data_IF_522976878303
#
_entry.id   IF_522976878303
#
_cell.length_a   1.000
_cell.length_b   1.000
_cell.length_c   1.000
_cell.angle_alpha   90.00
_cell.angle_beta   90.00
_cell.angle_gamma   90.00
#
_symmetry.space_group_name_H-M   'P 1'
#
loop_
_entity.id
_entity.type
_entity.pdbx_description
1 polymer ?
#
# COMPACT_ATOMS: atom_id res chain seq x y z
N UNK A 1 32.46 2.54 -3.66
CA UNK A 1 31.57 3.30 -3.26
C UNK A 1 30.18 2.68 -3.24
N UNK A 2 29.61 1.88 -2.47
CA UNK A 2 28.13 1.75 -2.08
C UNK A 2 27.03 2.97 -2.58
N UNK A 3 26.74 2.43 -3.72
CA UNK A 3 25.65 3.51 -4.29
C UNK A 3 24.65 4.08 -2.89
N UNK A 4 24.25 4.87 -2.43
CA UNK A 4 23.64 4.61 -1.27
C UNK A 4 21.91 4.90 -1.97
N UNK A 5 21.57 3.61 -1.64
CA UNK A 5 20.32 3.81 -2.17
C UNK A 5 19.09 5.01 -1.82
N UNK A 6 18.79 5.86 -2.65
CA UNK A 6 17.83 6.60 -2.81
C UNK A 6 16.59 6.41 -2.46
N UNK A 7 16.23 7.15 -1.12
CA UNK A 7 14.92 6.92 -0.64
C UNK A 7 14.09 6.95 -1.73
N UNK A 8 12.80 5.75 -2.00
CA UNK A 8 12.31 5.52 -2.56
C UNK A 8 10.88 6.44 -2.36
N UNK A 9 10.19 6.86 -3.22
CA UNK A 9 8.84 7.65 -2.80
C UNK A 9 8.01 6.97 -2.13
N UNK A 10 6.66 7.27 -1.76
CA UNK A 10 5.69 7.08 -1.12
C UNK A 10 5.10 6.16 -1.97
N UNK A 11 4.51 4.96 -1.92
CA UNK A 11 3.96 4.26 -2.95
C UNK A 11 2.16 5.13 -3.56
N UNK A 12 1.96 5.39 -4.65
CA UNK A 12 0.75 5.48 -4.54
C UNK A 12 -0.36 4.72 -4.47
N UNK A 13 -0.15 3.03 -4.56
CA UNK A 13 -1.16 2.19 -3.83
C UNK A 13 -0.46 1.13 -3.01
N UNK A 14 -0.48 0.61 -2.24
CA UNK A 14 -0.09 -0.01 -1.48
C UNK A 14 -1.14 -1.24 -0.42
N UNK A 15 -1.19 -2.27 -0.49
CA UNK A 15 -2.34 -2.90 0.13
C UNK A 15 -1.59 -4.27 1.16
N UNK A 16 -2.54 -4.74 2.18
CA UNK A 16 -2.46 -6.14 2.67
C UNK A 16 -3.76 -6.95 2.12
N UNK A 17 -4.12 -7.70 1.96
CA UNK A 17 -5.27 -8.57 1.35
C UNK A 17 -5.44 -9.97 2.08
N UNK A 18 -6.53 -10.26 2.66
CA UNK A 18 -7.13 -11.19 2.39
C UNK A 18 -7.79 -12.23 1.58
N UNK A 19 -7.13 -13.29 0.88
CA UNK A 19 -7.99 -14.03 -0.24
C UNK A 19 -8.46 -15.29 0.72
N UNK A 20 -9.69 -15.67 0.03
CA UNK A 20 -10.61 -17.08 0.26
C UNK A 20 -10.40 -17.50 -1.50
N UNK A 21 -10.56 -19.14 -0.87
CA UNK A 21 -10.89 -19.52 -1.98
C UNK A 21 -12.03 -20.22 -2.38
N UNK A 22 -12.85 -19.55 -2.97
CA UNK A 22 -14.54 -19.76 -3.69
C UNK A 22 -14.60 -21.53 -3.51
N UNK A 23 -14.08 -22.52 -4.03
CA UNK A 23 -14.09 -23.98 -3.80
C UNK A 23 -14.12 -24.64 -2.43
N UNK A 24 -13.35 -23.62 -1.29
CA UNK A 24 -13.49 -24.08 0.24
C UNK A 24 -13.31 -22.93 0.97
N UNK A 25 -14.04 -22.10 1.33
CA UNK A 25 -14.28 -21.05 2.13
C UNK A 25 -12.98 -20.96 3.68
N UNK A 26 -12.96 -22.46 4.03
CA UNK A 26 -12.37 -21.97 5.07
C UNK A 26 -10.55 -22.11 4.65
N UNK A 27 -9.95 -22.63 3.44
CA UNK A 27 -9.07 -22.16 2.64
C UNK A 27 -8.44 -20.54 3.03
N UNK A 28 -7.46 -20.22 3.25
CA UNK A 28 -7.52 -18.64 3.72
C UNK A 28 -6.05 -18.28 3.37
N UNK A 29 -5.97 -17.39 2.68
CA UNK A 29 -4.47 -16.40 2.84
C UNK A 29 -4.25 -15.32 2.73
N UNK A 30 -2.95 -14.56 3.45
CA UNK A 30 -3.02 -13.39 3.70
C UNK A 30 -1.42 -12.88 2.99
N UNK A 31 -1.84 -11.54 2.43
CA UNK A 31 -0.17 -11.50 1.42
C UNK A 31 -0.42 -9.80 1.14
N UNK A 32 0.76 -9.19 0.52
CA UNK A 32 0.56 -7.80 0.15
C UNK A 32 0.71 -7.87 -1.24
N UNK A 33 0.76 -6.43 -1.33
CA UNK A 33 0.98 -5.83 -2.71
C UNK A 33 1.02 -4.84 -3.37
N UNK A 34 1.53 -3.68 -4.33
CA UNK A 34 1.35 -2.64 -4.72
C UNK A 34 0.44 -2.74 -5.89
N UNK A 35 -0.50 -3.63 -6.46
CA UNK A 35 -1.04 -4.06 -7.79
C UNK A 35 -1.96 -5.17 -7.55
N UNK A 36 -3.04 -4.95 -6.34
CA UNK A 36 -4.46 -6.70 -6.14
C UNK A 36 -4.65 -6.77 -7.77
N UNK A 37 -4.76 -5.85 -8.75
CA UNK A 37 -5.43 -6.24 -10.12
C UNK A 37 -4.97 -7.49 -10.44
N UNK A 38 -3.27 -7.04 -10.79
CA UNK A 38 -2.27 -7.89 -11.05
C UNK A 38 -2.14 -9.00 -10.67
N UNK A 39 -2.34 -9.19 -8.90
CA UNK A 39 -1.73 -10.21 -8.19
C UNK A 39 -3.17 -11.31 -8.03
N UNK A 40 -4.05 -10.73 -7.80
CA UNK A 40 -4.88 -12.20 -8.29
C UNK A 40 -5.47 -12.95 -9.37
N UNK A 41 -4.86 -12.36 -10.50
CA UNK A 41 -4.46 -13.27 -11.85
C UNK A 41 -3.22 -14.23 -11.33
N UNK A 42 -2.47 -13.70 -10.76
CA UNK A 42 -1.72 -14.82 -10.35
C UNK A 42 -2.03 -15.65 -9.48
N UNK A 43 -2.26 -15.50 -8.32
CA UNK A 43 -2.96 -16.48 -7.38
C UNK A 43 -3.54 -17.39 -7.69
N UNK A 44 -4.25 -16.79 -9.00
CA UNK A 44 -5.31 -17.59 -9.94
C UNK A 44 -4.52 -19.02 -11.23
N UNK A 45 -3.28 -18.50 -11.25
CA UNK A 45 -2.84 -19.59 -12.30
C UNK A 45 -2.97 -18.62 -13.69
N UNK A 46 -3.27 -17.61 -14.17
CA UNK A 46 -3.50 -16.68 -15.20
C UNK A 46 -2.49 -15.93 -15.48
N UNK A 47 -1.83 -15.51 -14.85
CA UNK A 47 -0.29 -14.61 -14.80
C UNK A 47 0.86 -15.53 -13.82
N UNK A 48 1.60 -15.51 -14.30
CA UNK A 48 3.29 -16.38 -13.87
C UNK A 48 3.56 -15.13 -12.53
N UNK A 49 3.90 -16.00 -11.26
CA UNK A 49 4.29 -15.28 -9.99
C UNK A 49 3.20 -14.88 -8.70
N UNK A 50 2.75 -16.64 -8.86
CA UNK A 50 1.37 -17.16 -7.93
C UNK A 50 2.06 -17.62 -6.61
N UNK A 51 2.22 -17.70 -5.26
CA UNK A 51 2.72 -17.98 -4.41
C UNK A 51 2.51 -19.06 -4.33
N UNK A 52 3.47 -20.06 -3.87
CA UNK A 52 3.16 -21.77 -3.63
C UNK A 52 2.07 -21.97 -3.34
N UNK A 53 1.84 -21.72 -1.86
CA UNK A 53 0.85 -22.10 -1.40
C UNK A 53 -1.06 -21.82 -2.03
N UNK A 54 -0.99 -20.93 -2.94
CA UNK A 54 -1.86 -20.52 -3.61
C UNK A 54 -2.01 -21.54 -4.93
N UNK A 55 -0.87 -22.43 -5.47
CA UNK A 55 -0.68 -22.90 -6.42
C UNK A 55 -1.81 -24.23 -6.78
N UNK A 56 -2.36 -24.26 -5.99
CA UNK A 56 -2.94 -25.66 -5.43
C UNK A 56 -4.45 -25.53 -6.64
N UNK A 57 -4.48 -26.09 -7.50
CA UNK A 57 -5.71 -25.92 -8.53
C UNK A 57 -7.37 -26.43 -7.80
N UNK A 58 -7.05 -27.37 -6.76
CA UNK A 58 -8.45 -27.68 -6.77
C UNK A 58 -8.69 -26.56 -5.19
N UNK A 59 -7.83 -25.55 -5.17
CA UNK A 59 -8.59 -24.53 -4.22
C UNK A 59 -8.66 -23.38 -5.28
N UNK A 60 -8.17 -23.27 -6.66
CA UNK A 60 -8.63 -22.12 -7.37
C UNK A 60 -9.94 -22.22 -8.25
N UNK A 61 -10.77 -21.37 -8.15
CA UNK A 61 -10.45 -19.83 -8.00
C UNK A 61 -10.24 -19.27 -6.48
N UNK A 62 -9.35 -18.10 -6.38
CA UNK A 62 -8.84 -17.26 -5.42
C UNK A 62 -9.98 -16.03 -5.68
N UNK A 63 -10.86 -15.46 -4.48
CA UNK A 63 -11.42 -14.30 -4.41
C UNK A 63 -10.26 -13.93 -3.19
N UNK A 64 -10.41 -12.17 -3.49
CA UNK A 64 -9.97 -11.42 -2.61
C UNK A 64 -10.98 -10.63 -1.88
N UNK A 65 -10.96 -10.61 -0.43
CA UNK A 65 -12.59 -10.45 0.02
C UNK A 65 -12.51 -9.83 0.57
N UNK A 66 -10.89 -8.66 1.34
CA UNK A 66 -10.72 -7.76 1.57
C UNK A 66 -9.47 -6.56 1.47
N UNK A 67 -9.16 -6.03 1.64
CA UNK A 67 -8.11 -5.16 1.35
C UNK A 67 -7.77 -4.16 2.70
N UNK A 68 -6.46 -4.36 3.58
CA UNK A 68 -6.01 -2.92 4.48
C UNK A 68 -5.47 -2.01 3.39
N UNK A 69 -5.49 -1.17 3.16
CA UNK A 69 -4.73 0.07 2.40
C UNK A 69 -4.32 1.68 2.96
N UNK A 70 -4.24 1.77 2.08
CA UNK A 70 -3.13 3.36 2.63
C UNK A 70 -1.93 3.14 3.27
N UNK A 71 -1.10 2.30 3.21
CA UNK A 71 0.68 2.19 3.99
C UNK A 71 1.21 2.98 2.96
N UNK A 72 2.07 4.10 3.48
CA UNK A 72 2.79 4.69 3.00
C UNK A 72 4.35 4.17 2.72
N UNK A 73 4.75 3.20 2.93
CA UNK A 73 6.02 2.47 2.72
C UNK A 73 5.55 0.90 2.24
N UNK A 74 6.76 -0.03 1.49
CA UNK A 74 6.56 -1.39 1.01
C UNK A 74 6.74 -1.81 2.87
N UNK A 75 7.78 -1.32 3.55
CA UNK A 75 7.93 -1.77 4.68
C UNK A 75 7.45 -1.94 5.88
N UNK A 76 6.33 -0.74 5.89
CA UNK A 76 5.40 -0.96 6.49
C UNK A 76 4.06 -2.24 6.39
N UNK A 77 3.46 -1.92 4.97
CA UNK A 77 2.80 -3.51 4.57
C UNK A 77 3.28 -4.64 4.82
N UNK A 78 4.69 -4.96 4.85
CA UNK A 78 5.16 -6.06 5.22
C UNK A 78 5.18 -6.65 6.16
N UNK A 79 5.74 -5.34 7.43
CA UNK A 79 5.20 -5.53 8.87
C UNK A 79 3.95 -5.76 9.15
N UNK A 80 3.17 -5.09 8.86
CA UNK A 80 1.32 -5.36 8.90
C UNK A 80 1.10 -7.00 8.51
N UNK A 81 1.66 -7.07 7.32
CA UNK A 81 1.56 -9.08 6.34
C UNK A 81 1.91 -9.67 7.39
N UNK A 82 3.35 -9.19 7.48
CA UNK A 82 4.13 -10.44 8.60
C UNK A 82 3.04 -10.78 9.74
N UNK A 83 2.76 -9.26 10.80
CA UNK A 83 1.95 -9.66 11.71
C UNK A 83 0.49 -10.30 12.02
N UNK A 84 -0.22 -9.77 10.77
CA UNK A 84 -1.54 -10.72 10.49
C UNK A 84 -1.63 -11.90 10.28
N UNK A 85 -0.15 -12.79 9.58
CA UNK A 85 -0.03 -13.91 9.09
C UNK A 85 0.65 -14.91 10.82
N UNK A 86 0.85 -13.98 11.46
CA UNK A 86 1.91 -14.71 13.14
C UNK A 86 1.38 -13.78 13.96
N UNK A 87 0.06 -13.46 14.23
CA UNK A 87 -0.08 -13.30 15.37
C UNK A 87 0.26 -13.40 16.77
N UNK A 88 0.45 -14.56 17.08
CA UNK A 88 1.13 -14.91 18.51
C UNK A 88 2.50 -15.11 18.55
N UNK A 89 3.32 -14.50 17.30
CA UNK A 89 4.76 -14.47 17.42
C UNK A 89 4.69 -12.37 17.33
N UNK A 90 3.93 -11.74 16.88
CA UNK A 90 3.69 -10.60 16.82
C UNK A 90 3.41 -9.35 18.05
N UNK A 91 4.66 -8.77 18.31
CA UNK A 91 4.46 -8.03 19.88
C UNK A 91 3.17 -6.68 19.23
N UNK A 92 2.52 -6.63 18.48
CA UNK A 92 1.71 -6.05 18.13
C UNK A 92 0.13 -6.11 18.72
N UNK A 93 0.16 -7.40 19.45
CA UNK A 93 -1.41 -7.74 19.71
C UNK A 93 -0.79 -8.29 21.21
N UNK A 94 0.57 -8.24 21.50
CA UNK A 94 0.65 -8.54 23.02
C UNK A 94 -0.23 -7.39 23.85
N UNK A 95 -0.84 -7.40 25.04
CA UNK A 95 -1.21 -6.57 25.77
C UNK A 95 -0.41 -5.78 26.72
N UNK A 96 -0.83 -4.61 26.57
CA UNK A 96 -0.19 -3.45 27.67
C UNK A 96 0.36 -4.15 28.80
N UNK A 97 -0.53 -4.81 29.36
CA UNK A 97 -0.25 -5.93 30.80
C UNK A 97 0.52 -6.94 31.29
N UNK A 98 0.98 -7.21 29.47
CA UNK A 98 2.35 -8.44 28.93
C UNK A 98 3.52 -7.66 29.05
N UNK A 99 3.60 -6.32 28.96
CA UNK A 99 5.00 -5.76 28.98
C UNK A 99 5.42 -5.16 30.22
N UNK A 100 4.85 -5.64 31.40
CA UNK A 100 5.55 -5.43 32.81
C UNK A 100 6.66 -7.00 32.86
N UNK A 101 7.82 -6.86 33.43
CA UNK A 101 9.02 -7.90 32.65
C UNK A 101 8.71 -9.06 34.30
N UNK A 102 7.72 -9.41 34.20
CA UNK A 102 7.38 -10.51 35.53
C UNK A 102 8.23 -12.04 34.27
N UNK A 103 8.95 -12.74 34.83
CA UNK A 103 9.90 -13.87 34.00
C UNK A 103 8.03 -14.67 34.21
N UNK A 104 8.04 -14.94 32.59
CA UNK A 104 6.83 -15.85 32.94
C UNK A 104 7.21 -17.19 33.58
N UNK A 105 6.34 -17.42 34.69
CA UNK A 105 6.59 -18.43 35.55
C UNK A 105 6.64 -19.73 35.48
N UNK A 106 7.73 -20.14 35.31
CA UNK A 106 7.69 -22.01 34.72
C UNK A 106 7.06 -22.87 35.81
N UNK A 107 6.13 -23.24 34.87
CA UNK A 107 5.28 -24.27 35.28
C UNK A 107 5.79 -25.27 36.53
N UNK A 108 5.64 -25.16 37.70
CA UNK A 108 6.29 -25.65 38.96
C UNK A 108 6.49 -27.16 38.86
N UNK A 109 7.30 -27.72 38.24
CA UNK A 109 7.72 -29.21 37.96
C UNK A 109 7.70 -30.45 39.52
N UNK A 110 6.41 -30.95 39.83
CA UNK A 110 6.16 -31.32 41.39
C UNK A 110 6.85 -32.92 40.04
N UNK A 111 7.71 -33.03 40.41
CA UNK A 111 8.54 -34.50 40.13
C UNK A 111 7.79 -35.48 41.09
N UNK A 112 7.30 -36.48 40.19
CA UNK A 112 7.34 -37.59 41.09
C UNK A 112 7.42 -38.72 39.80
N UNK A 113 8.20 -40.16 39.92
CA UNK A 113 7.51 -41.66 39.34
C UNK A 113 7.70 -41.13 37.89
N UNK A 114 9.02 -41.91 37.62
CA UNK A 114 9.41 -42.62 36.27
C UNK A 114 9.48 -41.96 34.86
N UNK A 115 10.20 -43.32 33.99
CA UNK A 115 11.07 -42.94 32.97
C UNK A 115 10.17 -43.07 31.93
N UNK A 116 9.94 -42.03 31.04
CA UNK A 116 9.03 -41.72 29.58
C UNK A 116 10.10 -40.76 28.90
N UNK A 117 10.44 -40.05 27.29
CA UNK A 117 11.39 -39.27 27.00
C UNK A 117 10.22 -38.64 26.76
N UNK A 118 10.64 -37.14 27.05
CA UNK A 118 9.51 -36.20 26.96
C UNK A 118 9.24 -36.24 25.45
N UNK A 119 8.06 -36.74 24.57
CA UNK A 119 7.74 -36.28 23.66
C UNK A 119 7.74 -34.77 23.27
N UNK A 120 8.31 -34.02 22.11
CA UNK A 120 8.24 -32.67 21.44
C UNK A 120 6.39 -32.55 21.76
N UNK A 121 5.79 -31.51 22.24
CA UNK A 121 4.81 -31.00 22.01
C UNK A 121 4.17 -30.43 20.53
N UNK A 122 3.17 -31.18 19.43
CA UNK A 122 3.34 -30.68 18.27
C UNK A 122 3.29 -29.26 18.50
N UNK A 123 3.95 -28.28 17.87
CA UNK A 123 3.41 -27.09 17.47
C UNK A 123 2.01 -27.09 16.49
N UNK A 124 0.78 -26.65 17.12
CA UNK A 124 -0.21 -26.92 16.97
C UNK A 124 -0.24 -25.57 15.96
N UNK A 125 -0.73 -25.97 14.17
CA UNK A 125 -0.93 -25.19 13.07
C UNK A 125 -2.08 -24.94 13.22
N UNK A 126 -2.75 -24.27 13.98
CA UNK A 126 -3.89 -23.84 13.60
C UNK A 126 -4.47 -23.10 12.37
N UNK A 127 -5.24 -24.07 11.50
CA UNK A 127 -5.28 -23.28 10.42
C UNK A 127 -6.94 -22.08 10.89
N UNK A 128 -6.80 -21.14 11.09
CA UNK A 128 -7.01 -19.89 11.97
C UNK A 128 -8.63 -19.58 10.94
N UNK A 129 -9.79 -19.61 11.39
CA UNK A 129 -10.87 -18.99 11.29
C UNK A 129 -11.06 -17.99 10.39
N UNK A 130 -11.52 -17.75 9.39
CA UNK A 130 -12.26 -16.24 8.76
C UNK A 130 -12.18 -15.29 10.10
N UNK A 131 -13.16 -15.56 11.36
CA UNK A 131 -13.32 -14.81 12.34
C UNK A 131 -12.21 -14.80 13.11
N UNK A 132 -11.14 -15.92 13.41
CA UNK A 132 -10.04 -15.31 13.58
C UNK A 132 -9.16 -14.60 12.89
N UNK A 133 -9.27 -14.48 11.70
CA UNK A 133 -8.00 -13.62 10.92
C UNK A 133 -8.94 -11.70 11.19
N UNK A 134 -10.14 -11.99 10.89
CA UNK A 134 -10.50 -11.07 11.17
C UNK A 134 -10.46 -10.04 12.75
N UNK A 135 -10.53 -10.84 13.65
CA UNK A 135 -10.47 -10.78 15.23
C UNK A 135 -8.64 -10.32 15.59
N UNK A 136 -7.72 -10.47 14.24
CA UNK A 136 -6.32 -10.24 14.54
C UNK A 136 -6.44 -8.47 13.84
N UNK A 137 -6.93 -8.93 12.60
CA UNK A 137 -7.30 -7.66 12.16
C UNK A 137 -7.53 -5.99 12.70
N UNK A 138 -8.82 -6.70 13.70
CA UNK A 138 -8.88 -5.50 14.54
C UNK A 138 -8.18 -5.05 15.35
N UNK A 139 -7.72 -6.04 16.05
CA UNK A 139 -6.68 -5.56 17.16
C UNK A 139 -4.81 -5.15 16.18
N UNK A 140 -5.16 -5.71 15.13
CA UNK A 140 -3.50 -4.71 14.63
C UNK A 140 -4.16 -3.35 14.26
N UNK A 141 -4.77 -3.11 13.96
CA UNK A 141 -5.71 -1.73 13.75
C UNK A 141 -5.56 -1.03 14.84
N UNK A 142 -5.71 -1.54 16.12
CA UNK A 142 -5.89 -0.86 17.10
C UNK A 142 -4.58 -0.75 17.65
N UNK A 143 -3.89 -1.27 17.37
CA UNK A 143 -2.37 -1.27 18.17
C UNK A 143 -1.44 -0.19 17.56
N UNK A 144 -0.74 0.56 19.00
CA UNK A 144 -0.21 1.24 18.97
C UNK A 144 0.50 2.20 18.09
N UNK A 145 1.10 1.00 17.17
CA UNK A 145 1.89 0.86 15.96
C UNK A 145 1.14 1.40 15.05
N UNK A 146 0.02 0.98 14.73
CA UNK A 146 -0.17 0.84 13.38
C UNK A 146 -1.68 1.93 13.26
N UNK A 147 -2.33 1.66 14.73
CA UNK A 147 -3.39 3.04 14.74
C UNK A 147 -3.20 4.46 14.31
N UNK A 148 -1.85 5.09 14.21
CA UNK A 148 -1.25 6.59 13.73
C UNK A 148 -1.84 6.25 12.40
N UNK A 149 -1.58 4.88 11.76
CA UNK A 149 -1.00 5.33 10.42
C UNK A 149 -2.80 5.42 9.30
N UNK A 150 -2.54 6.34 7.56
CA UNK A 150 -3.64 6.34 7.28
C UNK A 150 -4.10 5.34 6.67
N UNK A 151 -4.76 3.93 7.20
CA UNK A 151 -5.47 2.73 6.76
C UNK A 151 -6.95 2.70 6.88
N UNK A 152 -7.09 2.03 5.40
CA UNK A 152 -8.48 1.77 5.32
C UNK A 152 -8.74 0.28 4.83
N UNK A 153 -9.59 0.00 5.34
CA UNK A 153 -10.40 -1.92 5.72
C UNK A 153 -11.72 -1.54 4.31
N UNK A 154 -11.24 -2.14 3.24
CA UNK A 154 -12.21 -2.00 2.24
C UNK A 154 -12.68 -3.89 1.95
N UNK A 155 -13.77 -3.93 2.05
CA UNK A 155 -14.17 -5.37 1.85
C UNK A 155 -15.18 -5.34 0.51
N UNK A 156 -14.61 -6.38 0.05
CA UNK A 156 -15.42 -6.85 -1.47
C UNK A 156 -16.49 -7.94 -1.36
N UNK A 157 -16.53 -8.90 -0.20
CA UNK A 157 -17.39 -9.76 -0.05
C UNK A 157 -18.55 -9.74 1.36
N UNK A 158 -19.39 -9.31 0.83
CA UNK A 158 -20.74 -8.89 2.23
C UNK A 158 -21.04 -9.94 2.93
N UNK A 159 -20.86 -10.95 2.92
CA UNK A 159 -20.74 -11.73 3.64
C UNK A 159 -19.23 -12.35 4.56
N UNK A 160 -18.17 -11.54 3.95
CA UNK A 160 -17.29 -11.36 4.79
C UNK A 160 -17.04 -9.96 6.00
N UNK A 161 -17.72 -9.14 5.34
CA UNK A 161 -18.02 -7.90 6.05
C UNK A 161 -19.10 -8.02 7.61
N UNK A 162 -20.64 -8.83 6.96
CA UNK A 162 -21.04 -9.32 7.84
C UNK A 162 -20.45 -10.14 9.12
N UNK A 163 -19.35 -10.75 9.04
CA UNK A 163 -18.85 -11.43 10.27
C UNK A 163 -17.90 -10.99 10.81
N UNK A 164 -17.35 -9.49 10.65
CA UNK A 164 -16.42 -8.15 10.46
C UNK A 164 -17.51 -7.06 11.65
N UNK A 165 -18.86 -7.50 10.77
CA UNK A 165 -19.36 -6.08 11.50
C UNK A 165 -20.02 -6.83 12.89
N UNK A 166 -20.14 -8.19 12.89
CA UNK A 166 -20.40 -9.23 14.43
C UNK A 166 -19.39 -9.25 15.32
N UNK A 167 -18.14 -9.24 15.01
CA UNK A 167 -16.79 -9.05 15.88
C UNK A 167 -16.68 -7.06 15.96
N UNK A 168 -16.54 -6.82 15.26
CA UNK A 168 -16.91 -5.03 15.67
C UNK A 168 -17.77 -4.25 17.02
N UNK A 169 -18.89 -5.12 16.74
CA UNK A 169 -20.29 -4.70 17.82
C UNK A 169 -20.01 -5.44 19.24
N UNK A 170 -19.07 -6.08 19.13
CA UNK A 170 -19.04 -7.31 20.60
C UNK A 170 -17.59 -6.81 21.21
N UNK A 171 -16.70 -6.79 20.36
CA UNK A 171 -15.32 -6.16 21.45
C UNK A 171 -15.46 -5.07 21.87
N UNK A 172 -15.11 -5.21 23.01
CA UNK A 172 -14.74 -3.22 23.11
C UNK A 172 -13.54 -2.93 22.89
N UNK A 173 -13.79 -1.69 22.68
CA UNK A 173 -12.67 -0.49 22.02
C UNK A 173 -13.28 -0.50 20.47
N UNK A 174 -13.45 0.79 20.11
CA UNK A 174 -13.46 1.39 18.92
C UNK A 174 -12.48 1.18 17.76
N UNK A 175 -12.59 1.48 16.43
CA UNK A 175 -11.21 1.76 15.78
C UNK A 175 -11.39 3.29 16.07
N UNK A 176 -9.96 3.15 15.75
CA UNK A 176 -9.33 4.72 15.78
C UNK A 176 -9.99 5.58 14.73
N UNK A 177 -10.35 7.31 15.17
CA UNK A 177 -11.41 8.38 13.79
C UNK A 177 -10.58 7.93 12.22
N UNK A 178 -9.30 7.68 12.67
CA UNK A 178 -8.18 8.00 11.06
C UNK A 178 -8.54 6.83 10.06
N UNK A 179 -9.09 5.20 10.95
CA UNK A 179 -9.19 4.24 10.26
C UNK A 179 -10.80 4.20 9.69
N UNK A 180 -10.77 4.27 8.35
CA UNK A 180 -12.15 4.47 7.71
C UNK A 180 -12.13 2.57 7.32
N UNK A 181 -13.37 2.25 7.69
CA UNK A 181 -13.94 1.12 6.91
C UNK A 181 -15.40 1.24 5.71
N UNK A 182 -14.63 0.61 5.03
CA UNK A 182 -15.34 0.76 2.99
C UNK A 182 -16.44 -0.37 2.57
N UNK A 183 -17.35 -0.75 2.37
CA UNK A 183 -18.08 -1.86 2.14
C UNK A 183 -17.74 -1.49 0.66
N UNK A 184 -17.85 -2.44 -0.23
CA UNK A 184 -17.27 -2.40 -1.48
C UNK A 184 -17.17 -3.65 -2.54
N UNK A 185 -18.76 -4.30 -2.51
CA UNK A 185 -19.02 -5.53 -2.83
C UNK A 185 -20.01 -5.19 -3.80
N UNK A 186 -20.53 -6.77 -4.46
CA UNK A 186 -21.98 -7.16 -5.31
C UNK A 186 -22.89 -6.41 -5.26
N UNK A 187 -23.58 -5.79 -4.15
CA UNK A 187 -24.80 -5.03 -3.63
C UNK A 187 -25.13 -4.00 -3.58
N UNK A 188 -24.05 -2.50 -3.82
CA UNK A 188 -23.95 -1.68 -3.96
C UNK A 188 -24.17 -1.37 -5.33
N UNK A 189 -25.72 -0.10 -5.27
CA UNK A 189 -25.99 0.44 -6.76
C UNK A 189 -24.81 1.31 -7.16
N UNK A 190 -24.63 1.72 -8.34
CA UNK A 190 -23.69 1.95 -9.76
C UNK A 190 -23.09 3.06 -9.03
N UNK A 191 -21.74 3.34 -8.65
CA UNK A 191 -21.49 4.59 -8.04
C UNK A 191 -21.76 5.73 -9.12
N UNK A 192 -22.45 6.94 -8.24
CA UNK A 192 -22.75 8.27 -9.21
C UNK A 192 -21.53 8.19 -9.88
N UNK A 193 -21.97 9.14 -11.05
CA UNK A 193 -20.74 9.90 -11.87
C UNK A 193 -20.00 11.03 -11.32
N UNK A 194 -19.95 11.32 -9.94
CA UNK A 194 -19.17 12.63 -9.20
C UNK A 194 -17.74 12.28 -9.90
N UNK A 195 -17.51 13.37 -10.72
CA UNK A 195 -16.19 13.72 -10.79
C UNK A 195 -15.62 13.98 -10.26
N UNK A 196 -15.40 13.85 -8.51
CA UNK A 196 -14.93 14.37 -7.49
C UNK A 196 -14.40 12.73 -6.76
N UNK A 197 -13.44 12.38 -7.10
CA UNK A 197 -12.82 11.26 -6.50
C UNK A 197 -12.99 11.30 -5.05
N UNK A 198 -14.17 10.79 -4.24
CA UNK A 198 -13.91 10.83 -2.55
C UNK A 198 -13.12 9.21 -2.94
N UNK A 199 -11.67 9.24 -2.14
CA UNK A 199 -11.30 8.13 -1.66
C UNK A 199 -11.84 6.96 -0.77
N UNK A 200 -13.36 7.61 -0.36
CA UNK A 200 -13.57 6.65 0.63
C UNK A 200 -14.89 5.88 -0.30
N UNK A 201 -15.22 6.57 -1.67
CA UNK A 201 -16.17 5.90 -2.22
C UNK A 201 -16.20 4.23 -2.86
N UNK A 202 -17.14 3.53 -2.83
CA UNK A 202 -16.88 2.27 -3.21
C UNK A 202 -16.49 2.28 -4.87
N UNK A 203 -15.60 1.54 -5.25
CA UNK A 203 -15.00 1.02 -6.68
C UNK A 203 -15.92 0.02 -7.27
N UNK A 204 -16.64 -0.69 -6.59
CA UNK A 204 -17.70 -1.89 -6.97
C UNK A 204 -16.81 -3.34 -6.95
N UNK A 205 -15.34 -2.98 -7.36
CA UNK A 205 -14.44 -4.15 -7.70
C UNK A 205 -13.13 -3.93 -7.42
N UNK A 206 -11.81 -4.89 -7.47
CA UNK A 206 -10.24 -4.82 -7.59
C UNK A 206 -9.99 -4.42 -8.48
N UNK A 207 -10.65 -4.18 -9.53
CA UNK A 207 -9.83 -4.62 -10.86
C UNK A 207 -10.29 -2.70 -11.12
N UNK A 208 -11.18 -1.66 -10.52
CA UNK A 208 -11.84 -0.13 -10.14
C UNK A 208 -10.78 0.48 -9.29
N UNK A 209 -10.11 -0.04 -8.52
CA UNK A 209 -8.59 0.50 -7.74
C UNK A 209 -8.07 1.58 -8.19
N UNK A 210 -7.62 2.53 -7.89
CA UNK A 210 -6.65 3.51 -8.84
C UNK A 210 -5.39 3.18 -7.73
N UNK A 211 -4.49 2.31 -8.46
CA UNK A 211 -2.88 2.16 -8.32
C UNK A 211 -2.03 2.74 -8.55
N UNK A 212 -2.01 3.47 -9.71
CA UNK A 212 -0.92 4.50 -9.92
C UNK A 212 -1.36 5.87 -9.70
N UNK A 213 -0.37 6.98 -9.61
CA UNK A 213 -0.60 8.06 -9.59
C UNK A 213 -1.44 9.15 -10.25
N UNK A 214 -2.53 8.58 -11.12
CA UNK A 214 -3.21 9.28 -11.48
C UNK A 214 -4.29 10.36 -11.04
N UNK A 215 -4.42 9.88 -9.64
CA UNK A 215 -4.96 10.88 -8.61
C UNK A 215 -4.16 12.01 -8.47
N UNK A 216 -3.38 12.26 -8.36
CA UNK A 216 -1.88 13.12 -7.93
C UNK A 216 -1.31 13.91 -9.14
N UNK A 217 -2.01 13.27 -10.50
CA UNK A 217 -1.26 14.41 -11.74
C UNK A 217 -1.71 16.24 -11.64
N UNK A 218 -3.26 16.39 -11.18
CA UNK A 218 -3.44 17.81 -10.81
C UNK A 218 -2.64 18.33 -10.11
N UNK A 219 -2.27 18.05 -8.67
CA UNK A 219 -1.67 18.44 -7.29
C UNK A 219 -0.28 18.52 -8.03
N UNK A 220 0.43 17.39 -9.06
CA UNK A 220 1.85 17.19 -9.34
C UNK A 220 2.20 18.44 -10.83
N UNK A 221 1.40 18.02 -11.19
CA UNK A 221 1.40 19.43 -12.48
C UNK A 221 1.49 20.83 -11.56
N UNK A 222 0.21 21.25 -11.05
CA UNK A 222 0.47 22.48 -10.16
C UNK A 222 1.70 22.43 -9.21
N UNK A 223 2.03 21.43 -8.69
CA UNK A 223 3.14 22.03 -7.59
C UNK A 223 4.68 21.92 -8.63
N UNK A 224 4.99 21.47 -9.70
CA UNK A 224 5.90 21.42 -10.08
C UNK A 224 5.67 22.62 -11.11
N UNK A 225 4.99 23.38 -11.67
CA UNK A 225 4.61 24.26 -12.52
C UNK A 225 4.84 25.78 -11.59
N UNK A 226 4.45 25.43 -10.45
CA UNK A 226 4.70 26.32 -8.83
C UNK A 226 5.87 26.47 -8.85
N UNK A 227 6.80 25.70 -8.78
CA UNK A 227 8.26 25.78 -8.62
C UNK A 227 9.27 25.57 -9.51
N UNK A 228 9.06 26.22 -10.61
CA UNK A 228 10.10 25.70 -11.70
C UNK A 228 10.93 27.67 -11.97
N UNK A 229 10.07 28.74 -11.27
CA UNK A 229 10.46 29.84 -10.59
C UNK A 229 10.47 30.28 -9.41
N UNK A 230 11.38 30.16 -8.67
CA UNK A 230 11.23 30.05 -7.33
C UNK A 230 11.37 31.97 -6.56
N UNK A 231 11.91 33.01 -7.77
CA UNK A 231 12.28 33.90 -7.26
C UNK A 231 11.43 34.75 -6.48
N UNK A 232 9.88 34.64 -6.52
CA UNK A 232 9.20 35.33 -6.00
C UNK A 232 8.17 34.59 -4.86
N UNK A 233 9.02 33.68 -4.80
CA UNK A 233 7.98 32.35 -3.75
C UNK A 233 8.48 32.37 -2.50
N UNK A 234 7.62 33.00 -1.37
CA UNK A 234 8.14 33.15 -0.01
C UNK A 234 7.26 31.70 0.99
N UNK A 235 7.43 31.25 1.99
CA UNK A 235 6.56 30.20 2.61
C UNK A 235 5.66 31.23 3.07
N UNK A 236 4.38 30.74 2.88
CA UNK A 236 3.29 31.39 3.59
C UNK A 236 3.13 31.05 4.95
N UNK A 237 4.44 30.42 6.04
CA UNK A 237 3.81 30.45 7.13
C UNK A 237 5.77 31.32 7.61
N UNK A 238 6.52 31.46 7.24
CA UNK A 238 7.24 32.17 8.28
C UNK A 238 8.11 33.19 7.09
N UNK A 239 7.37 33.63 5.97
CA UNK A 239 7.39 34.38 4.94
C UNK A 239 8.77 34.43 4.33
N UNK A 240 9.79 33.66 4.64
CA UNK A 240 11.09 33.31 3.99
C UNK A 240 10.76 33.06 2.58
N UNK A 241 11.52 33.41 1.85
CA UNK A 241 11.92 32.85 0.68
C UNK A 241 12.14 31.49 0.28
N UNK A 242 11.40 30.71 -0.43
CA UNK A 242 11.61 29.78 -0.54
C UNK A 242 13.20 29.22 -1.60
N UNK A 243 14.01 27.53 -1.58
CA UNK A 243 14.89 27.26 -2.44
C UNK A 243 14.04 25.57 -2.75
N UNK A 244 13.16 25.31 -3.41
CA UNK A 244 13.21 23.99 -4.30
C UNK A 244 14.67 23.19 -4.44
N UNK A 245 15.39 23.32 -4.79
CA UNK A 245 16.51 22.50 -4.74
C UNK A 245 17.34 22.67 -3.32
N UNK A 246 17.26 23.33 -2.76
CA UNK A 246 18.37 22.85 -1.38
C UNK A 246 17.14 22.58 -0.29
N UNK A 247 15.87 22.62 -0.22
CA UNK A 247 14.82 22.36 1.18
C UNK A 247 13.17 21.43 0.51
N UNK A 248 12.89 21.21 1.17
CA UNK A 248 11.75 20.09 1.23
C UNK A 248 10.73 21.30 1.11
N UNK A 249 9.90 21.45 0.21
CA UNK A 249 9.06 22.62 -0.39
C UNK A 249 7.57 21.82 -0.16
N UNK A 250 6.87 22.01 0.54
CA UNK A 250 4.89 21.58 -0.02
C UNK A 250 4.32 22.42 -0.46
N UNK A 251 3.54 22.47 -1.48
CA UNK A 251 1.99 22.44 -2.34
C UNK A 251 1.30 22.20 -1.82
N UNK A 252 -0.07 23.33 -1.15
CA UNK A 252 -1.37 22.99 -0.77
C UNK A 252 -2.07 22.16 -2.32
N UNK A 253 -2.62 21.10 -2.02
CA UNK A 253 -3.62 20.20 -3.35
C UNK A 253 -4.52 20.83 -3.99
N UNK A 254 -5.04 21.91 -2.96
CA UNK A 254 -6.77 22.81 -3.50
C UNK A 254 -6.05 23.34 -4.73
N UNK A 255 -7.22 22.81 -6.00
CA UNK A 255 -6.98 23.59 -6.89
C UNK A 255 -6.40 24.87 -7.06
N UNK A 256 -7.30 25.92 -6.83
CA UNK A 256 -7.51 27.56 -6.49
C UNK A 256 -6.38 27.72 -5.60
N UNK A 257 -5.49 26.91 -5.16
CA UNK A 257 -4.66 27.64 -3.82
C UNK A 257 -3.11 27.38 -4.24
N UNK A 258 -2.38 28.43 -4.07
CA UNK A 258 -1.08 28.48 -4.29
C UNK A 258 -0.09 29.08 -3.48
N UNK A 259 -0.94 28.21 -1.90
CA UNK A 259 0.21 28.20 -0.90
C UNK A 259 1.38 27.33 -0.88
N UNK A 260 2.46 27.83 -0.81
CA UNK A 260 3.45 26.54 -0.60
C UNK A 260 4.37 27.21 0.68
N UNK A 261 4.82 26.26 1.00
CA UNK A 261 5.25 26.09 2.75
C UNK A 261 6.69 25.66 2.95
N UNK A 262 7.45 25.43 3.53
CA UNK A 262 8.39 24.71 3.70
C UNK A 262 7.64 23.73 4.82
N UNK A 263 8.27 22.18 4.35
CA UNK A 263 7.97 21.31 4.98
C UNK A 263 7.90 21.03 7.16
N UNK A 264 8.80 22.09 7.02
CA UNK A 264 8.66 21.79 9.00
C UNK A 264 7.55 23.07 9.71
N UNK A 265 7.68 24.10 8.70
CA UNK A 265 6.95 25.04 9.30
C UNK A 265 5.35 24.39 9.25
N UNK A 266 5.19 24.20 8.14
CA UNK A 266 3.88 23.47 8.09
C UNK A 266 3.44 22.26 8.90
N UNK A 267 4.27 21.55 9.05
CA UNK A 267 4.36 20.17 10.13
C UNK A 267 3.87 20.79 11.60
N UNK A 268 4.94 22.02 12.08
CA UNK A 268 5.23 22.42 13.07
C UNK A 268 3.31 23.14 13.31
N UNK A 269 2.95 24.23 11.90
CA UNK A 269 1.62 24.47 12.49
C UNK A 269 0.37 23.75 12.42
N UNK A 270 0.43 22.28 12.20
CA UNK A 270 -0.90 21.23 11.96
C UNK A 270 -0.04 20.86 13.36
N UNK A 271 0.60 20.10 13.73
CA UNK A 271 1.09 19.84 15.42
C UNK A 271 0.18 20.46 16.56
N UNK A 272 0.57 21.76 16.24
CA UNK A 272 0.45 22.44 17.27
C UNK A 272 -1.13 23.16 17.47
N UNK A 273 -1.89 23.05 16.04
CA UNK A 273 -3.36 22.70 15.73
C UNK A 273 -3.69 21.93 16.59
N UNK A 274 -3.43 20.66 16.62
CA UNK A 274 -4.02 19.65 17.14
C UNK A 274 -4.03 19.04 18.69
N UNK A 275 -3.27 19.91 19.50
CA UNK A 275 -3.11 20.07 20.74
C UNK A 275 -2.99 18.80 21.56
N UNK A 276 -2.13 17.70 21.13
CA UNK A 276 -1.58 16.39 21.19
C UNK A 276 -0.29 16.25 21.36
N UNK A 277 0.68 16.29 22.45
CA UNK A 277 2.13 17.24 22.19
C UNK A 277 2.98 15.80 22.16
N UNK A 278 1.95 14.46 22.22
CA UNK A 278 3.02 13.22 22.07
C UNK A 278 2.99 12.93 20.43
N UNK A 279 2.15 13.66 19.29
CA UNK A 279 2.33 13.51 17.98
C UNK A 279 3.30 14.14 17.50
N UNK A 280 3.75 13.52 16.54
CA UNK A 280 5.00 13.20 15.79
C UNK A 280 4.94 14.01 14.64
N UNK A 281 3.79 13.47 13.93
CA UNK A 281 3.63 13.27 12.35
C UNK A 281 1.94 14.10 12.09
N UNK A 282 1.72 15.26 11.38
CA UNK A 282 0.21 15.09 11.36
C UNK A 282 -0.41 14.32 10.49
N UNK A 283 -1.44 14.42 11.07
CA UNK A 283 -2.80 13.53 9.71
C UNK A 283 -3.70 14.19 8.88
N UNK A 284 -3.93 15.50 9.05
CA UNK A 284 -4.43 16.66 8.48
C UNK A 284 -3.95 17.82 9.13
N UNK A 285 -4.26 18.84 8.63
CA UNK A 285 -4.52 20.33 8.77
C UNK A 285 -4.88 21.64 7.58
N UNK A 286 -5.69 22.81 8.59
CA UNK A 286 -6.11 23.77 7.96
C UNK A 286 -4.73 24.34 6.69
N UNK A 287 -4.76 24.78 5.79
CA UNK A 287 -3.75 25.22 4.66
C UNK A 287 -4.17 26.62 5.23
N UNK A 288 -2.99 27.43 5.58
CA UNK A 288 -2.73 28.72 6.35
C UNK A 288 -2.83 29.68 4.76
N UNK A 289 -3.16 29.51 3.78
CA UNK A 289 -3.19 30.12 2.51
C UNK A 289 -4.89 30.15 2.22
N UNK A 290 -5.76 29.39 2.01
CA UNK A 290 -6.82 29.37 1.57
C UNK A 290 -7.81 28.54 2.75
N UNK A 291 -7.80 28.01 3.99
CA UNK A 291 -8.80 28.22 5.02
C UNK A 291 -9.16 26.73 4.45
N UNK A 292 -8.88 25.72 3.65
CA UNK A 292 -9.41 24.29 3.34
C UNK A 292 -8.31 23.36 4.28
N UNK A 293 -8.72 22.33 4.64
CA UNK A 293 -8.38 21.06 5.13
C UNK A 293 -7.93 20.43 4.30
N UNK A 294 -6.40 19.88 4.87
CA UNK A 294 -5.25 19.09 3.85
C UNK A 294 -4.87 18.23 4.80
N UNK A 295 -4.68 16.64 3.62
CA UNK A 295 -4.27 15.67 4.31
C UNK A 295 -2.72 15.53 4.35
N UNK A 296 -2.35 14.87 5.33
CA UNK A 296 -0.89 15.01 5.41
C UNK A 296 -0.36 13.91 3.77
N UNK A 297 -0.70 13.24 3.86
CA UNK A 297 -0.39 11.85 3.32
C UNK A 297 -0.52 11.91 2.04
N UNK A 298 -1.39 13.17 1.42
CA UNK A 298 -1.69 13.52 0.28
C UNK A 298 -0.41 14.71 -0.28
N UNK A 299 0.24 15.18 0.16
CA UNK A 299 0.87 16.54 1.00
C UNK A 299 2.29 15.78 0.39
N UNK A 300 2.27 14.47 1.71
CA UNK A 300 3.88 13.64 1.68
C UNK A 300 3.89 13.05 0.02
N UNK A 301 3.07 12.47 -0.61
CA UNK A 301 2.62 11.39 -1.77
C UNK A 301 3.48 12.55 -2.75
N UNK A 302 2.97 13.26 -2.73
CA UNK A 302 3.20 14.63 -3.50
C UNK A 302 4.91 14.83 -3.58
N UNK A 303 4.81 15.43 -2.87
CA UNK A 303 6.76 16.01 -2.49
C UNK A 303 7.66 14.82 -2.60
N UNK A 304 7.29 13.54 -1.96
CA UNK A 304 8.16 12.64 -1.74
C UNK A 304 7.70 11.88 -3.34
N UNK A 305 6.84 12.09 -4.42
CA UNK A 305 7.17 11.78 -6.12
C UNK A 305 7.67 12.42 -6.23
N UNK A 306 7.88 13.57 -6.74
CA UNK A 306 8.33 15.07 -7.04
C UNK A 306 9.90 14.62 -6.87
N UNK A 307 10.47 14.65 -5.31
CA UNK A 307 11.39 15.04 -4.99
C UNK A 307 12.60 13.92 -5.07
N UNK A 308 11.69 12.15 -5.11
CA UNK A 308 12.68 11.41 -5.70
C UNK A 308 12.82 10.35 -6.76
N UNK A 309 11.92 10.89 -7.34
CA UNK A 309 11.22 9.83 -8.73
C UNK A 309 10.72 10.93 -9.63
N UNK A 310 11.73 11.88 -10.19
CA UNK A 310 11.51 13.45 -10.99
C UNK A 310 11.19 12.91 -12.18
N UNK A 311 12.02 11.78 -12.28
CA UNK A 311 11.55 11.82 -14.19
C UNK A 311 10.42 10.69 -14.59
N UNK A 312 9.50 9.68 -13.21
CA UNK A 312 8.35 9.11 -13.28
C UNK A 312 7.76 10.41 -13.29
N UNK A 313 7.97 11.41 -12.71
CA UNK A 313 6.80 12.61 -12.48
C UNK A 313 6.70 13.03 -13.59
N UNK A 314 7.73 13.17 -14.19
CA UNK A 314 7.76 14.41 -16.04
C UNK A 314 7.26 13.23 -16.75
N UNK A 315 7.48 11.97 -16.97
CA UNK A 315 6.94 11.08 -17.45
C UNK A 315 5.28 11.09 -17.51
N UNK A 316 4.66 10.50 -16.03
CA UNK A 316 3.27 11.06 -16.12
C UNK A 316 2.25 12.11 -16.66
N UNK A 317 3.26 13.34 -16.18
CA UNK A 317 2.63 14.81 -16.77
C UNK A 317 2.60 14.94 -18.35
N UNK A 318 3.76 14.50 -19.01
CA UNK A 318 3.77 13.99 -20.46
C UNK A 318 2.53 12.94 -21.06
N UNK A 319 2.15 11.96 -20.12
CA UNK A 319 1.60 10.88 -20.64
C UNK A 319 -0.35 11.51 -20.34
N UNK A 320 -0.24 12.47 -19.64
CA UNK A 320 -1.57 13.49 -18.96
C UNK A 320 -1.74 13.65 -20.43
N UNK A 321 -0.70 14.87 -20.80
CA UNK A 321 -0.69 16.06 -21.66
C UNK A 321 -1.18 15.21 -23.34
N UNK A 322 -0.81 13.78 -23.44
CA UNK A 322 -1.16 12.90 -24.56
C UNK A 322 -2.74 12.46 -24.53
N UNK A 323 -3.24 12.62 -23.40
CA UNK A 323 -4.81 12.10 -23.25
C UNK A 323 -6.21 13.42 -23.54
N UNK A 324 -5.51 14.40 -22.71
CA UNK A 324 -5.95 15.78 -22.70
C UNK A 324 -5.98 16.27 -24.51
N UNK A 325 -5.13 16.15 -25.15
CA UNK A 325 -4.77 16.38 -26.30
C UNK A 325 -6.12 15.32 -27.70
N UNK A 326 -6.04 13.88 -27.16
CA UNK A 326 -6.74 13.30 -27.76
C UNK A 326 -8.24 13.46 -27.01
N UNK A 327 -8.48 13.74 -26.21
CA UNK A 327 -9.93 14.00 -26.18
C UNK A 327 -10.08 15.58 -26.85
N UNK A 328 -9.53 16.67 -26.73
CA UNK A 328 -9.84 17.69 -27.03
C UNK A 328 -9.75 17.59 -28.54
N UNK A 329 -9.07 16.72 -29.34
CA UNK A 329 -9.08 16.35 -30.86
C UNK A 329 -10.38 15.53 -30.94
N UNK A 330 -10.97 14.35 -30.65
CA UNK A 330 -11.88 13.57 -30.52
C UNK A 330 -13.33 15.01 -30.35
N UNK A 331 -13.17 15.38 -29.37
CA UNK A 331 -14.29 16.64 -29.05
C UNK A 331 -14.26 17.28 -30.41
N UNK A 332 -13.45 17.92 -31.15
CA UNK A 332 -13.75 18.15 -32.11
C UNK A 332 -13.75 17.98 -33.37
N UNK A 333 -13.85 16.95 -33.41
CA UNK A 333 -13.77 15.63 -34.34
C UNK A 333 -15.39 15.29 -34.49
N UNK A 334 -16.36 15.56 -33.10
CA UNK A 334 -17.74 15.15 -32.94
C UNK A 334 -18.06 16.32 -33.29
N UNK A 335 -18.41 17.91 -33.13
CA UNK A 335 -18.74 18.55 -33.67
C UNK A 335 -18.72 19.30 -35.01
N UNK A 336 -18.08 18.43 -35.71
CA UNK A 336 -17.39 18.92 -37.23
C UNK A 336 -18.61 18.98 -37.83
N UNK A 337 -19.67 19.86 -37.87
CA UNK A 337 -20.62 20.35 -38.99
C UNK A 337 -20.13 19.83 -40.48
N UNK A 338 -20.84 18.91 -41.05
CA UNK A 338 -20.46 18.56 -42.58
C UNK A 338 -20.35 19.36 -43.50
N UNK A 339 -19.11 20.23 -44.00
CA UNK A 339 -18.45 21.28 -44.96
C UNK A 339 -17.54 20.05 -45.82
N UNK A 340 -18.29 19.86 -47.13
CA UNK A 340 -17.41 19.20 -48.10
C UNK A 340 -16.38 20.05 -48.77
N UNK A 341 -15.36 19.92 -48.63
CA UNK A 341 -13.78 20.36 -49.65
C UNK A 341 -13.14 19.66 -50.06
N UNK A 342 -13.20 18.88 -50.77
CA UNK A 342 -11.49 18.55 -51.92
C UNK A 342 -9.95 18.24 -51.14
N UNK A 343 -9.79 16.98 -51.39
CA UNK A 343 -8.41 16.76 -50.93
C UNK A 343 -7.13 17.45 -52.17
N UNK A 344 -6.10 17.52 -51.98
CA UNK A 344 -5.39 16.56 -52.46
C UNK A 344 -3.84 16.03 -51.65
N UNK A 345 -3.91 15.02 -52.09
CA UNK A 345 -3.10 13.49 -50.95
C UNK A 345 -1.45 14.10 -51.39
N UNK A 346 -1.04 13.97 -50.66
CA UNK A 346 0.59 13.42 -50.51
C UNK A 346 0.59 12.27 -49.64
N UNK A 347 2.16 10.90 -50.26
CA UNK A 347 1.97 9.79 -49.74
C UNK A 347 3.25 10.20 -48.77
N UNK A 348 2.92 9.79 -47.37
CA UNK A 348 3.80 9.52 -46.09
C UNK A 348 3.62 8.73 -45.65
N UNK A 349 4.92 7.90 -44.52
CA UNK A 349 4.82 6.76 -44.76
C UNK A 349 4.19 6.77 -43.36
N UNK A 350 3.83 5.06 -43.11
CA UNK A 350 3.14 4.78 -41.47
C UNK A 350 4.25 5.16 -40.52
N UNK A 351 4.46 5.68 -39.19
CA UNK A 351 4.98 5.71 -38.23
C UNK A 351 5.21 4.06 -37.86
N UNK A 352 6.66 3.96 -37.64
CA UNK A 352 6.86 2.57 -37.30
C UNK A 352 5.83 2.44 -35.96
N UNK A 353 5.60 0.96 -35.61
CA UNK A 353 5.43 0.53 -33.85
C UNK A 353 6.04 0.79 -32.87
N UNK A 354 6.64 2.13 -32.59
CA UNK A 354 6.96 2.23 -31.39
C UNK A 354 6.21 1.76 -29.73
N UNK A 355 6.98 0.55 -29.77
CA UNK A 355 8.21 0.03 -29.38
C UNK A 355 7.89 0.06 -27.45
N UNK A 356 7.02 0.79 -26.50
CA UNK A 356 6.86 0.75 -25.36
C UNK A 356 5.40 -0.05 -25.16
N UNK A 357 5.47 -1.35 -24.76
CA UNK A 357 3.92 -2.06 -24.38
C UNK A 357 4.15 -1.67 -23.08
N UNK A 358 2.67 -2.11 -22.50
CA UNK A 358 2.49 -1.47 -21.21
C UNK A 358 2.91 -2.14 -19.65
N UNK A 359 4.24 -2.95 -19.89
CA UNK A 359 5.05 -3.13 -18.72
C UNK A 359 5.93 -2.20 -18.28
N UNK A 360 6.22 -0.98 -18.41
CA UNK A 360 6.84 -0.21 -18.03
C UNK A 360 7.28 0.09 -16.72
N UNK A 361 6.57 -0.70 -15.57
CA UNK A 361 6.81 -1.24 -14.37
C UNK A 361 8.00 -1.71 -13.98
N UNK A 362 8.17 -2.56 -15.20
CA UNK A 362 9.30 -3.79 -15.05
C UNK A 362 11.12 -2.98 -14.94
N UNK A 363 11.16 -1.92 -15.62
CA UNK A 363 12.03 -1.27 -15.23
C UNK A 363 12.44 -0.95 -13.72
N UNK A 364 12.07 -1.26 -12.82
CA UNK A 364 12.24 -1.43 -11.63
C UNK A 364 12.79 -2.91 -11.24
N UNK A 365 14.09 -3.43 -11.13
CA UNK A 365 14.49 -4.57 -10.53
C UNK A 365 13.72 -4.75 -9.34
N UNK A 366 12.47 -5.12 -9.09
CA UNK A 366 12.10 -5.75 -7.92
C UNK A 366 12.63 -7.24 -8.00
N UNK A 367 13.99 -7.43 -8.28
CA UNK A 367 13.95 -9.05 -7.94
C UNK A 367 13.50 -9.82 -7.03
N UNK A 368 12.89 -11.19 -7.65
CA UNK A 368 11.84 -11.92 -6.69
C UNK A 368 12.96 -13.19 -6.47
N UNK A 369 13.82 -13.39 -6.16
CA UNK A 369 14.86 -14.48 -5.65
C UNK A 369 14.16 -15.78 -5.50
N UNK A 370 14.22 -16.52 -6.31
CA UNK A 370 14.03 -17.97 -5.91
C UNK A 370 14.54 -18.72 -7.53
N UNK A 371 16.08 -18.49 -7.57
CA UNK A 371 16.68 -19.51 -8.54
C UNK A 371 18.20 -19.53 -8.07
N UNK A 372 17.91 -20.80 -7.39
CA UNK A 372 19.81 -21.33 -7.23
C UNK A 372 20.27 -22.87 -7.52
N UNK A 373 21.35 -22.82 -8.28
CA UNK A 373 22.23 -23.45 -8.61
C UNK A 373 23.58 -23.66 -8.41
N UNK A 374 24.13 -24.40 -7.61
CA UNK A 374 25.10 -24.95 -6.47
C UNK A 374 26.18 -25.70 -7.41
N UNK A 375 27.28 -24.89 -6.40
CA UNK A 375 28.69 -26.06 -6.47
C UNK A 375 29.37 -25.72 -5.17
N UNK A 376 30.50 -27.20 -5.30
CA UNK A 376 31.28 -27.35 -3.58
C UNK A 376 32.47 -27.04 -3.41
N UNK A 377 32.48 -26.30 -1.56
CA UNK A 377 33.37 -26.77 -0.79
C UNK A 377 34.63 -25.36 -1.41
N UNK A 378 35.23 -24.27 -0.46
CA UNK A 378 36.16 -24.82 0.05
C UNK A 378 36.41 -23.58 1.09
N UNK A 379 37.12 -23.92 2.20
CA UNK A 379 37.20 -22.80 3.51
C UNK A 379 38.84 -22.90 4.05
N UNK A 380 39.62 -21.71 4.10
CA UNK A 380 39.58 -21.72 5.62
C UNK A 380 39.76 -19.87 5.92
N UNK A 381 38.98 -19.49 7.17
CA UNK A 381 39.59 -18.49 8.30
C UNK A 381 40.15 -16.94 7.16
N UNK A 382 39.63 -15.73 8.12
CA UNK A 382 39.27 -15.00 9.08
C UNK A 382 38.92 -13.68 8.98
N UNK A 383 38.37 -12.46 9.53
CA UNK A 383 37.97 -12.37 11.21
C UNK A 383 36.86 -12.29 11.49
N UNK A 384 35.68 -11.10 12.19
CA UNK A 384 34.14 -11.03 12.50
C UNK A 384 33.67 -9.96 11.49
N UNK A 385 32.89 -10.38 10.85
CA UNK A 385 31.96 -9.47 9.57
C UNK A 385 30.47 -9.09 10.34
N UNK A 386 29.61 -8.47 10.02
CA UNK A 386 28.82 -7.58 10.09
C UNK A 386 27.36 -8.45 10.32
N UNK A 387 26.60 -8.20 11.36
CA UNK A 387 25.30 -9.24 11.37
C UNK A 387 24.36 -9.21 9.98
N UNK A 388 24.76 -10.82 9.65
CA UNK A 388 23.80 -10.61 8.28
C UNK A 388 22.59 -11.14 8.52
N UNK A 389 21.65 -10.89 7.77
CA UNK A 389 20.31 -11.27 8.91
C UNK A 389 20.06 -12.85 7.60
N UNK A 390 20.36 -13.62 8.54
CA UNK A 390 20.00 -14.97 8.18
C UNK A 390 18.18 -15.06 8.54
N UNK A 391 18.10 -15.56 6.66
CA UNK A 391 16.54 -15.45 7.02
C UNK A 391 16.55 -17.33 6.79
N UNK A 392 16.35 -18.14 7.84
CA UNK A 392 16.22 -19.38 7.88
C UNK A 392 14.77 -19.85 6.81
N UNK A 393 15.10 -19.99 5.64
CA UNK A 393 13.92 -20.81 4.66
C UNK A 393 13.07 -21.81 5.81
N UNK A 394 12.06 -21.58 5.99
CA UNK A 394 11.06 -22.10 6.38
C UNK A 394 10.51 -23.66 5.93
N UNK A 395 11.92 -24.66 6.45
CA UNK A 395 12.00 -26.01 5.68
C UNK A 395 10.41 -26.65 6.59
N UNK A 396 9.72 -26.98 5.44
CA UNK A 396 8.59 -27.89 5.34
C UNK A 396 8.25 -29.12 4.35
N UNK A 397 9.30 -30.14 4.56
CA UNK A 397 9.37 -31.52 4.07
C UNK A 397 8.12 -31.90 4.95
N UNK A 398 7.85 -33.46 4.44
CA UNK A 398 6.70 -34.36 5.09
C UNK A 398 5.72 -33.79 4.84
N UNK A 399 4.82 -34.14 3.91
CA UNK A 399 3.51 -34.12 3.50
C UNK A 399 3.49 -35.97 3.57
N UNK A 400 3.00 -36.43 4.54
CA UNK A 400 2.32 -38.01 4.41
C UNK A 400 1.09 -38.02 4.13
N UNK A 401 0.52 -38.65 3.02
CA UNK A 401 -0.78 -39.44 2.44
C UNK A 401 -1.51 -40.13 3.96
N UNK A 402 -2.99 -39.76 3.40
CA UNK A 402 -3.85 -40.01 4.27
C UNK A 402 -4.74 -40.05 3.01
N UNK A 403 -5.56 -41.03 2.48
CA UNK A 403 -6.25 -40.74 1.16
C UNK A 403 -7.98 -39.98 1.56
#
# INVERSE_FOLDING_TARGET
MEESEKPKPIPAYYCCYLLRSTVRHASLYIGSTPNPIRRLPQHNGVAKGGAKRTARDKLRPWEMTLVVEGFTSRVGALQFEWAWQHPERSRHLDSEDDLDPKPKAKASANANGKTSKPKPKPRARTRRSLMAHLEDLHSLLRSNYFSSWPLRVRFFCADVYRVWRAWNDRVDGQLPDNVKVIIDGDNLATPPDSKQADELAPVGSINNLSVDYTRLEDHLEKSMFMLEDPDDLQCTVCKESISPDEQQITVCPHPNCRGTSHLLCLSTTFLDATNKPDLLVPTQGTCPSCGNTVQWVAMMRELSFRNRAEKEARAILRKKEKRVRKESAAMDASSGTRSSSIEPGSTLQEPTQDDLGPNWFEGVEIESDSDFEGRQKHRPTRPPSKLEIVIEDSDWDDAELVE
#
